data_IF_447042602925
#
_entry.id   IF_447042602925
#
_cell.length_a   1.000
_cell.length_b   1.000
_cell.length_c   1.000
_cell.angle_alpha   90.00
_cell.angle_beta   90.00
_cell.angle_gamma   90.00
#
_symmetry.space_group_name_H-M   'P 1'
#
loop_
_entity.id
_entity.type
_entity.pdbx_description
1 polymer ?
#
# COMPACT_ATOMS: atom_id res chain seq x y z
N UNK A 1 14.20 7.42 -10.68
CA UNK A 1 12.76 6.80 -10.90
C UNK A 1 12.11 7.85 -11.70
N UNK A 2 11.55 7.79 -12.41
CA UNK A 2 10.76 8.66 -13.23
C UNK A 2 9.09 8.52 -13.10
N UNK A 3 8.50 9.74 -12.54
CA UNK A 3 6.79 9.23 -12.45
C UNK A 3 5.91 9.19 -13.57
N UNK A 4 5.67 8.17 -14.47
CA UNK A 4 5.43 8.57 -15.69
C UNK A 4 3.60 7.65 -15.81
N UNK A 5 3.09 7.51 -16.73
CA UNK A 5 2.04 7.04 -16.97
C UNK A 5 2.10 5.41 -17.16
N UNK A 6 3.61 5.52 -18.01
CA UNK A 6 3.69 4.64 -18.84
C UNK A 6 4.79 3.13 -17.72
N UNK A 7 4.87 3.59 -16.81
CA UNK A 7 5.48 3.05 -15.93
C UNK A 7 5.01 1.81 -15.43
N UNK A 8 6.10 0.97 -15.01
CA UNK A 8 5.40 -0.45 -14.13
C UNK A 8 4.69 -0.60 -13.22
N UNK A 9 3.38 -0.26 -12.36
CA UNK A 9 2.54 0.08 -11.54
C UNK A 9 2.93 -0.61 -10.57
N UNK A 10 3.16 0.07 -9.42
CA UNK A 10 3.53 0.51 -8.14
C UNK A 10 2.60 -0.05 -7.19
N UNK A 11 2.79 -1.80 -7.03
CA UNK A 11 2.74 -2.23 -5.99
C UNK A 11 3.31 -2.85 -4.58
N UNK A 12 2.43 -3.22 -3.44
CA UNK A 12 3.44 -3.53 -2.14
C UNK A 12 4.58 -4.20 -2.23
N UNK A 13 5.14 -5.22 -3.53
CA UNK A 13 6.16 -5.85 -3.07
C UNK A 13 7.37 -5.28 -3.97
N UNK A 14 7.26 -4.47 -4.99
CA UNK A 14 7.90 -2.90 -5.13
C UNK A 14 8.23 -2.26 -4.07
N UNK A 15 7.06 -1.46 -3.05
CA UNK A 15 7.68 -0.76 -2.43
C UNK A 15 8.38 -1.05 -1.85
N UNK A 16 8.12 -2.53 -1.40
CA UNK A 16 9.08 -3.05 -0.23
C UNK A 16 10.25 -2.89 -0.79
N UNK A 17 10.42 -3.48 -2.04
CA UNK A 17 11.91 -3.48 -2.77
C UNK A 17 12.69 -2.31 -2.59
N UNK A 18 11.75 -1.08 -3.03
CA UNK A 18 12.59 0.27 -3.02
C UNK A 18 12.86 0.31 -1.53
N UNK A 19 12.09 0.79 -1.04
CA UNK A 19 12.19 0.66 0.71
C UNK A 19 13.52 0.48 1.16
N UNK A 20 14.34 -0.80 0.87
CA UNK A 20 15.82 -1.19 0.72
C UNK A 20 17.01 -0.25 0.25
N UNK A 21 16.40 0.71 -0.60
CA UNK A 21 17.25 1.46 -1.25
C UNK A 21 17.90 2.32 -0.21
N UNK A 22 18.96 2.82 -0.49
CA UNK A 22 19.86 4.05 0.61
C UNK A 22 19.24 5.34 0.08
N UNK A 23 19.31 5.21 -1.59
CA UNK A 23 19.33 6.99 -1.93
C UNK A 23 18.32 6.48 -3.54
N UNK A 24 17.19 7.46 -3.57
CA UNK A 24 16.24 7.50 -4.77
C UNK A 24 16.07 8.68 -5.43
N UNK A 25 16.47 9.27 -6.27
CA UNK A 25 16.04 10.12 -7.04
C UNK A 25 14.18 10.53 -7.74
N UNK A 26 13.74 10.96 -7.35
CA UNK A 26 12.17 10.80 -7.75
C UNK A 26 12.39 12.17 -8.96
N UNK A 27 12.09 11.76 -10.27
CA UNK A 27 12.27 12.58 -11.46
C UNK A 27 10.56 12.94 -11.73
N UNK A 28 9.89 14.23 -11.68
CA UNK A 28 8.44 14.38 -11.83
C UNK A 28 8.37 15.54 -12.86
N UNK A 29 7.84 14.67 -13.87
CA UNK A 29 7.38 15.82 -14.97
C UNK A 29 6.49 16.53 -15.41
N UNK A 30 6.60 17.22 -16.35
CA UNK A 30 5.40 18.11 -16.71
C UNK A 30 5.05 18.29 -18.01
N UNK A 31 3.74 18.74 -18.56
CA UNK A 31 3.13 18.94 -19.97
C UNK A 31 3.01 17.68 -20.40
N UNK A 32 3.61 17.77 -21.57
CA UNK A 32 3.47 15.92 -22.61
C UNK A 32 4.81 15.14 -22.01
N UNK A 33 5.86 15.73 -20.96
CA UNK A 33 6.51 14.54 -20.35
C UNK A 33 7.89 15.26 -20.34
N UNK A 34 9.10 14.28 -20.31
CA UNK A 34 10.57 14.38 -20.46
C UNK A 34 10.77 13.96 -21.75
N UNK A 35 12.18 14.72 -22.15
CA UNK A 35 12.73 14.26 -23.22
C UNK A 35 13.18 12.57 -23.42
N UNK A 36 12.71 11.89 -24.42
CA UNK A 36 12.69 10.59 -24.46
C UNK A 36 14.20 10.03 -24.09
N UNK A 37 15.42 10.91 -24.72
CA UNK A 37 16.53 10.82 -24.61
C UNK A 37 17.12 10.86 -22.97
N UNK A 38 16.19 11.76 -21.96
CA UNK A 38 16.25 11.52 -20.37
C UNK A 38 16.48 10.50 -20.22
N UNK A 39 14.75 9.79 -20.44
CA UNK A 39 14.65 8.88 -20.33
C UNK A 39 14.87 7.07 -20.39
N UNK A 40 15.37 7.05 -22.13
CA UNK A 40 16.13 6.09 -22.02
C UNK A 40 17.52 6.16 -21.55
N UNK A 41 18.09 7.08 -20.84
CA UNK A 41 19.41 7.03 -20.88
C UNK A 41 20.00 7.39 -19.33
N UNK A 42 19.04 8.28 -19.08
CA UNK A 42 19.27 8.60 -17.34
C UNK A 42 18.18 7.93 -16.84
N UNK A 43 16.95 7.57 -16.84
CA UNK A 43 15.96 6.49 -15.56
C UNK A 43 16.71 4.77 -15.74
N UNK A 44 16.59 4.89 -14.09
CA UNK A 44 16.83 3.29 -14.21
C UNK A 44 15.39 2.86 -14.01
N UNK A 45 14.34 3.56 -13.62
CA UNK A 45 13.20 3.05 -13.85
C UNK A 45 11.63 4.09 -13.66
N UNK A 46 10.69 3.37 -14.19
CA UNK A 46 9.21 4.42 -14.64
C UNK A 46 8.46 3.73 -13.64
N UNK A 47 7.62 4.18 -12.94
CA UNK A 47 6.65 4.27 -11.93
C UNK A 47 5.68 4.82 -11.94
N UNK A 48 4.02 3.94 -12.70
CA UNK A 48 2.98 4.08 -12.46
C UNK A 48 2.28 3.97 -11.49
N UNK A 49 1.97 4.89 -11.11
CA UNK A 49 0.42 4.43 -9.67
C UNK A 49 -0.76 4.47 -9.84
N UNK A 50 -0.94 4.16 -11.12
CA UNK A 50 -2.75 3.71 -12.29
C UNK A 50 -2.71 4.11 -13.13
N UNK A 51 -3.54 4.02 -13.83
CA UNK A 51 -4.40 3.86 -14.98
C UNK A 51 -4.93 5.45 -15.31
N UNK A 52 -4.69 6.36 -14.89
CA UNK A 52 -4.85 7.55 -15.30
C UNK A 52 -3.74 8.65 -15.14
N UNK A 53 -3.79 10.00 -15.37
CA UNK A 53 -2.66 11.31 -16.26
C UNK A 53 -3.25 12.34 -14.77
N UNK A 54 -2.22 12.56 -14.40
CA UNK A 54 -1.75 13.73 -13.44
C UNK A 54 -1.37 15.03 -13.90
N UNK A 55 -1.23 16.14 -13.69
CA UNK A 55 -1.22 17.47 -14.24
C UNK A 55 0.51 17.53 -14.27
N UNK A 56 1.01 16.68 -13.21
CA UNK A 56 2.65 16.53 -12.71
C UNK A 56 2.89 15.34 -12.28
N UNK A 57 4.19 14.97 -12.04
CA UNK A 57 4.54 14.07 -11.44
C UNK A 57 4.56 14.19 -9.53
N UNK A 58 4.50 15.55 -9.58
CA UNK A 58 4.96 15.57 -7.49
C UNK A 58 4.12 14.78 -7.12
N UNK A 59 2.78 14.44 -7.03
CA UNK A 59 1.45 13.65 -6.28
C UNK A 59 1.93 12.28 -6.76
N UNK A 60 2.66 12.24 -7.50
CA UNK A 60 2.79 10.43 -7.64
C UNK A 60 4.03 9.99 -7.09
N UNK A 61 4.84 11.44 -7.12
CA UNK A 61 6.13 11.16 -6.00
C UNK A 61 5.70 11.05 -4.75
N UNK A 62 5.00 11.62 -3.93
CA UNK A 62 4.81 11.58 -2.87
C UNK A 62 4.10 10.91 -2.34
N UNK A 63 2.91 9.72 -3.09
CA UNK A 63 2.04 8.35 -3.03
C UNK A 63 3.82 7.23 -3.02
N UNK A 64 4.60 7.59 -3.57
CA UNK A 64 5.41 6.32 -3.49
C UNK A 64 6.24 6.69 -2.64
N UNK A 65 6.71 7.94 -2.03
CA UNK A 65 7.60 8.48 -0.91
C UNK A 65 6.60 7.81 0.46
N UNK A 66 5.52 8.11 0.77
CA UNK A 66 4.39 7.94 1.79
C UNK A 66 4.47 5.71 1.74
N UNK A 67 4.49 5.52 0.24
CA UNK A 67 4.28 4.06 0.57
C UNK A 67 5.45 3.75 0.83
N UNK A 68 6.66 4.46 0.60
CA UNK A 68 7.92 3.66 1.28
C UNK A 68 8.52 3.96 2.77
N UNK A 69 8.53 5.27 3.18
CA UNK A 69 8.77 5.85 4.33
C UNK A 69 7.97 4.98 5.45
N UNK A 70 6.83 4.65 5.14
CA UNK A 70 6.20 4.13 6.30
C UNK A 70 6.55 2.66 6.21
N UNK A 71 7.72 2.02 5.39
CA UNK A 71 7.75 1.12 6.04
C UNK A 71 9.44 0.76 6.58
N UNK A 72 10.12 2.13 6.66
CA UNK A 72 11.29 2.54 7.01
C UNK A 72 10.90 1.90 8.54
N UNK A 73 11.87 1.27 9.51
CA UNK A 73 11.64 0.83 11.23
C UNK A 73 11.75 1.93 11.52
N UNK A 74 10.90 2.27 12.24
CA UNK A 74 10.70 3.25 13.62
C UNK A 74 10.41 4.36 12.94
N UNK A 75 10.15 4.52 12.09
CA UNK A 75 9.10 5.55 11.16
C UNK A 75 7.17 5.41 11.25
N UNK A 76 7.11 4.81 11.69
CA UNK A 76 5.86 4.38 12.36
C UNK A 76 5.89 3.92 13.81
N UNK A 77 4.91 4.39 14.82
CA UNK A 77 4.97 3.95 16.17
C UNK A 77 4.72 3.03 16.72
N UNK A 78 4.31 1.64 15.88
CA UNK A 78 4.14 0.26 15.72
C UNK A 78 4.80 0.00 14.55
N UNK A 79 5.65 -0.76 14.83
CA UNK A 79 6.71 -1.20 13.38
C UNK A 79 5.53 -2.56 12.89
N UNK A 80 4.92 -3.40 13.70
CA UNK A 80 3.93 -4.64 13.72
C UNK A 80 2.76 -3.79 12.63
N UNK A 81 2.62 -2.90 12.71
CA UNK A 81 1.42 -2.05 11.87
C UNK A 81 1.77 -2.17 10.37
N UNK A 82 2.83 -2.14 9.74
CA UNK A 82 3.32 -2.36 8.13
C UNK A 82 3.19 -3.66 7.87
N UNK A 83 3.34 -4.67 8.85
CA UNK A 83 3.33 -5.75 8.53
C UNK A 83 1.55 -6.71 8.26
N UNK A 84 0.87 -5.93 9.07
CA UNK A 84 -0.66 -6.59 9.16
C UNK A 84 -1.47 -5.58 8.18
N UNK A 85 -0.78 -5.13 7.93
CA UNK A 85 -1.50 -3.99 6.54
C UNK A 85 -2.16 -5.10 5.12
N UNK A 86 -2.78 -4.68 4.38
CA UNK A 86 -3.21 -5.21 3.20
C UNK A 86 -2.00 -5.09 2.30
N UNK A 87 -2.19 -6.77 1.41
CA UNK A 87 -1.01 -6.76 0.18
C UNK A 87 0.53 -7.38 0.74
N UNK A 88 0.32 -7.47 2.05
CA UNK A 88 1.83 -7.75 2.60
C UNK A 88 1.98 -9.38 2.33
N UNK A 89 0.73 -10.03 2.81
CA UNK A 89 0.46 -11.19 2.13
C UNK A 89 -0.18 -11.86 1.40
N UNK A 90 -0.67 -10.78 0.44
CA UNK A 90 -1.44 -11.19 -0.93
C UNK A 90 -3.02 -11.03 -0.67
N UNK A 91 -3.28 -10.76 0.60
CA UNK A 91 -4.19 -10.43 1.63
C UNK A 91 -5.13 -9.12 1.69
N UNK A 92 -6.06 -8.14 2.04
CA UNK A 92 -6.47 -7.22 2.64
C UNK A 92 -6.69 -7.25 3.69
N UNK A 93 -6.79 -5.97 4.23
CA UNK A 93 -6.80 -6.52 6.19
C UNK A 93 -7.66 -6.92 6.25
N UNK A 94 -7.71 -7.61 7.63
CA UNK A 94 -9.46 -7.53 7.76
C UNK A 94 -10.43 -6.35 8.45
N UNK A 95 -11.50 -6.53 9.02
CA UNK A 95 -12.05 -5.16 9.21
C UNK A 95 -11.51 -4.81 10.80
N UNK A 96 -11.78 -3.58 10.50
CA UNK A 96 -11.29 -2.57 12.00
C UNK A 96 -12.92 -2.50 12.57
N UNK A 97 -12.71 -2.50 14.11
CA UNK A 97 -13.66 -1.77 14.87
C UNK A 97 -13.34 -1.15 16.15
N UNK A 98 -13.74 -0.21 15.93
CA UNK A 98 -13.04 0.71 17.14
C UNK A 98 -14.57 0.83 18.50
N UNK A 99 -14.34 1.49 19.47
CA UNK A 99 -15.65 2.08 20.10
C UNK A 99 -16.13 2.73 20.22
N UNK A 100 -17.43 2.51 20.53
CA UNK A 100 -17.99 1.37 21.36
C UNK A 100 -18.19 0.64 20.74
N UNK A 101 -18.52 -0.80 21.96
CA UNK A 101 -18.49 -2.07 21.61
C UNK A 101 -19.88 -2.05 20.64
N UNK A 102 -21.07 -1.30 20.83
CA UNK A 102 -22.46 -0.89 20.30
C UNK A 102 -22.78 0.59 19.41
N UNK A 103 -23.19 0.61 18.91
CA UNK A 103 -23.50 2.17 18.45
C UNK A 103 -24.99 2.07 17.18
N UNK A 104 -25.91 2.76 17.36
CA UNK A 104 -27.16 2.54 16.76
C UNK A 104 -27.64 1.07 16.73
N UNK A 105 -27.02 0.48 17.72
CA UNK A 105 -27.67 -1.16 17.21
C UNK A 105 -26.72 -2.42 16.46
N UNK A 106 -25.59 -1.77 15.80
CA UNK A 106 -24.56 -2.26 15.27
C UNK A 106 -22.99 -2.92 16.15
N UNK A 107 -23.18 -4.14 16.12
CA UNK A 107 -22.41 -4.49 17.33
C UNK A 107 -21.23 -4.70 16.51
N UNK A 108 -19.85 -4.34 17.27
CA UNK A 108 -18.73 -5.62 17.18
C UNK A 108 -18.63 -6.98 17.60
N UNK A 109 -18.37 -8.06 16.84
CA UNK A 109 -18.26 -9.15 16.53
C UNK A 109 -17.53 -10.11 18.40
N UNK A 110 -18.44 -10.48 18.32
CA UNK A 110 -17.89 -10.85 20.05
C UNK A 110 -17.05 -11.67 20.14
N UNK A 111 -16.32 -12.45 19.21
CA UNK A 111 -15.27 -12.86 19.39
C UNK A 111 -13.82 -12.04 19.82
N UNK A 112 -14.21 -10.46 19.39
CA UNK A 112 -13.41 -9.74 19.26
C UNK A 112 -13.39 -8.94 20.62
N UNK A 113 -14.44 -8.85 21.53
CA UNK A 113 -14.35 -8.79 22.77
C UNK A 113 -13.93 -9.87 23.88
N UNK A 114 -13.67 -11.06 23.46
CA UNK A 114 -13.34 -12.20 24.09
C UNK A 114 -12.19 -12.34 24.88
N UNK A 115 -11.34 -11.56 24.56
CA UNK A 115 -10.09 -11.60 25.00
C UNK A 115 -9.26 -13.07 25.00
N UNK A 116 -9.52 -13.52 23.41
CA UNK A 116 -8.88 -14.75 23.64
C UNK A 116 -7.68 -14.50 21.94
N UNK A 117 -6.99 -14.19 22.39
CA UNK A 117 -5.55 -13.74 21.07
C UNK A 117 -6.20 -15.42 20.17
N UNK A 118 -5.63 -16.17 20.07
CA UNK A 118 -5.81 -17.15 19.09
C UNK A 118 -7.18 -17.44 18.19
N UNK A 119 -8.06 -17.28 18.78
CA UNK A 119 -9.82 -16.64 18.26
C UNK A 119 -9.75 -15.26 17.73
N UNK A 120 -9.22 -14.35 18.04
CA UNK A 120 -8.96 -13.39 16.83
C UNK A 120 -8.56 -13.30 15.98
N UNK A 121 -7.26 -14.04 16.16
CA UNK A 121 -6.08 -14.05 15.06
C UNK A 121 -7.29 -15.07 14.00
N UNK A 122 -7.35 -16.00 14.50
CA UNK A 122 -8.28 -17.27 12.84
C UNK A 122 -9.10 -16.59 12.60
N UNK A 123 -10.01 -15.36 13.26
CA UNK A 123 -11.29 -14.85 12.83
C UNK A 123 -10.63 -13.69 11.70
N UNK A 124 -9.84 -12.88 12.33
CA UNK A 124 -9.03 -11.75 11.18
C UNK A 124 -8.80 -12.40 10.02
N UNK A 125 -8.25 -13.77 10.15
CA UNK A 125 -7.36 -14.10 8.90
C UNK A 125 -8.56 -14.65 8.08
N UNK A 126 -9.66 -15.25 8.59
CA UNK A 126 -11.14 -16.12 7.89
C UNK A 126 -11.61 -14.60 7.01
N UNK A 127 -11.80 -13.42 7.77
CA UNK A 127 -12.06 -12.10 7.14
C UNK A 127 -11.32 -11.81 6.36
N UNK A 128 -9.77 -11.82 6.59
CA UNK A 128 -9.57 -11.32 5.43
C UNK A 128 -9.54 -11.66 4.24
N UNK A 129 -9.27 -13.09 4.17
CA UNK A 129 -9.45 -14.14 2.81
C UNK A 129 -10.75 -13.99 2.48
N UNK A 130 -11.96 -13.64 2.88
CA UNK A 130 -13.14 -13.38 2.23
C UNK A 130 -13.28 -12.10 1.80
N UNK A 131 -12.31 -11.01 2.21
CA UNK A 131 -12.54 -10.11 1.61
C UNK A 131 -11.98 -10.06 0.62
N UNK A 132 -10.83 -10.18 0.47
CA UNK A 132 -10.24 -10.74 -0.82
C UNK A 132 -10.61 -10.54 -2.13
N UNK A 133 -11.19 -12.42 -1.58
CA UNK A 133 -12.06 -13.08 -2.43
C UNK A 133 -13.16 -12.32 -3.11
N UNK A 134 -13.92 -11.61 -1.96
CA UNK A 134 -15.28 -10.56 -2.79
C UNK A 134 -14.59 -9.58 -3.65
N UNK A 135 -13.54 -9.07 -3.00
CA UNK A 135 -13.55 -7.58 -3.79
C UNK A 135 -12.12 -7.43 -4.38
N UNK A 136 -11.04 -8.36 -4.40
CA UNK A 136 -9.91 -8.72 -5.54
C UNK A 136 -9.25 -9.85 -5.46
N UNK A 137 -10.39 -10.63 -6.14
CA UNK A 137 -10.10 -11.80 -6.50
C UNK A 137 -8.61 -12.20 -7.28
N UNK A 138 -8.56 -11.45 -8.27
CA UNK A 138 -6.95 -11.59 -8.66
C UNK A 138 -5.72 -10.98 -7.69
N UNK A 139 -5.85 -10.88 -6.06
CA UNK A 139 -4.78 -11.16 -5.59
C UNK A 139 -4.05 -12.87 -5.39
N UNK A 140 -5.48 -13.39 -5.49
CA UNK A 140 -5.02 -15.04 -5.50
C UNK A 140 -4.78 -15.83 -6.39
#
# INVERSE_FOLDING_TARGET
>A
IYMSPDGELLTQPLANRLSLKNNLILLCGHYKGVDERVRMHLITREISIGDYVLSGGELAAAVLCDALIRLIPGVLSDETSALTDSFQDGLLAPPVYTRPSEYNGWRVPDVLLSGHAAKIEAWRHEQALARTLARRPNLQ
#
